data_IF_430608161233
#
_entry.id   IF_430608161233
#
_cell.length_a   1.000
_cell.length_b   1.000
_cell.length_c   1.000
_cell.angle_alpha   90.00
_cell.angle_beta   90.00
_cell.angle_gamma   90.00
#
_symmetry.space_group_name_H-M   'P 1'
#
loop_
_entity.id
_entity.type
_entity.pdbx_description
1 polymer ?
#
# COMPACT_ATOMS: atom_id res chain seq x y z
N UNK A 1 9.82 -0.08 -17.06
CA UNK A 1 8.78 1.14 -16.35
C UNK A 1 8.81 1.93 -15.27
N UNK A 2 9.69 3.15 -15.77
CA UNK A 2 9.67 3.81 -14.21
C UNK A 2 8.69 3.82 -13.30
N UNK A 3 8.24 3.68 -12.05
CA UNK A 3 7.72 4.13 -10.81
C UNK A 3 8.36 4.95 -9.94
N UNK A 4 7.58 5.94 -9.47
CA UNK A 4 8.16 6.45 -7.97
C UNK A 4 7.25 5.75 -6.46
N UNK A 5 8.34 5.81 -5.63
CA UNK A 5 7.93 5.12 -4.58
C UNK A 5 8.37 6.76 -3.26
N UNK A 6 7.24 6.19 -2.28
CA UNK A 6 7.09 7.48 -1.37
C UNK A 6 7.50 7.12 -0.41
N UNK A 7 8.37 7.03 0.73
CA UNK A 7 8.74 7.10 2.20
C UNK A 7 8.21 8.63 2.97
N UNK A 8 7.57 8.22 3.77
CA UNK A 8 6.79 9.24 4.67
C UNK A 8 6.89 9.39 5.94
N UNK A 9 6.89 10.46 7.30
CA UNK A 9 6.71 10.16 8.19
C UNK A 9 5.29 11.21 8.60
N UNK A 10 4.39 10.33 7.84
CA UNK A 10 3.03 11.05 8.04
C UNK A 10 2.53 11.42 9.53
N UNK A 11 1.90 13.17 9.67
CA UNK A 11 1.81 13.52 10.88
C UNK A 11 0.01 13.16 11.61
N UNK A 12 -0.66 14.04 12.42
CA UNK A 12 -1.52 14.32 12.95
C UNK A 12 -2.57 15.39 11.88
N UNK A 13 -1.75 16.22 10.83
CA UNK A 13 -1.76 16.94 9.99
C UNK A 13 -2.34 16.61 9.00
N UNK A 14 -3.32 16.32 8.06
CA UNK A 14 -3.77 16.15 6.83
C UNK A 14 -3.62 17.28 6.34
N UNK A 15 -3.44 18.19 6.56
CA UNK A 15 -3.40 19.44 5.34
C UNK A 15 -1.71 19.43 4.88
N UNK A 16 -0.69 19.15 6.14
CA UNK A 16 0.87 19.17 5.53
C UNK A 16 0.72 17.61 5.01
N UNK A 17 0.70 16.52 5.20
CA UNK A 17 0.65 15.51 4.49
C UNK A 17 0.19 15.07 3.54
N UNK A 18 -1.23 15.98 3.09
CA UNK A 18 -1.13 16.73 1.09
C UNK A 18 -0.65 17.28 0.65
N UNK A 19 0.22 18.47 1.53
CA UNK A 19 1.45 19.23 0.75
C UNK A 19 2.27 17.79 0.24
N UNK A 20 2.80 17.45 0.74
CA UNK A 20 3.98 16.20 0.72
C UNK A 20 3.36 15.44 -0.02
N UNK A 21 2.47 14.72 -0.27
CA UNK A 21 2.17 13.87 -1.33
C UNK A 21 1.75 14.71 -2.75
N UNK A 22 0.99 15.74 -2.86
CA UNK A 22 1.16 16.63 -3.87
C UNK A 22 2.99 17.00 -4.42
N UNK A 23 3.25 17.78 -4.00
CA UNK A 23 4.86 17.89 -4.46
C UNK A 23 5.52 16.70 -5.21
N UNK A 24 5.56 15.45 -3.87
CA UNK A 24 6.03 14.08 -4.62
C UNK A 24 5.43 13.75 -6.05
N UNK A 25 3.94 13.83 -6.38
CA UNK A 25 3.19 13.42 -7.37
C UNK A 25 3.57 14.37 -8.39
N UNK A 26 3.81 15.78 -8.22
CA UNK A 26 4.68 16.74 -9.07
C UNK A 26 5.97 16.13 -9.72
N UNK A 27 6.55 15.82 -8.40
CA UNK A 27 8.26 15.39 -8.69
C UNK A 27 8.31 14.09 -9.68
N UNK A 28 6.88 12.97 -9.36
CA UNK A 28 7.09 11.66 -10.03
C UNK A 28 6.59 12.03 -11.60
N UNK A 29 5.83 12.83 -11.64
CA UNK A 29 5.11 13.76 -13.08
C UNK A 29 6.83 14.28 -13.52
N UNK A 30 7.37 15.20 -13.24
CA UNK A 30 8.13 15.48 -13.78
C UNK A 30 9.44 14.44 -14.20
N UNK A 31 9.95 13.79 -13.41
CA UNK A 31 10.65 12.49 -13.77
C UNK A 31 9.97 11.74 -14.83
N UNK A 32 8.81 11.79 -15.37
CA UNK A 32 7.78 10.77 -16.37
C UNK A 32 7.79 9.33 -15.49
N UNK A 33 7.67 9.24 -14.03
CA UNK A 33 6.83 7.89 -13.77
C UNK A 33 5.29 7.46 -14.18
N UNK A 34 5.78 6.22 -14.88
CA UNK A 34 4.15 5.89 -14.80
C UNK A 34 3.23 5.88 -13.61
N UNK A 35 3.64 5.50 -12.60
CA UNK A 35 2.74 5.42 -11.31
C UNK A 35 3.63 5.94 -10.18
N UNK A 36 3.00 6.56 -9.10
CA UNK A 36 3.31 7.25 -8.04
C UNK A 36 2.85 6.32 -6.53
N UNK A 37 3.24 5.82 -5.88
CA UNK A 37 3.11 5.13 -4.59
C UNK A 37 3.43 5.64 -3.41
N UNK A 38 1.99 5.60 -2.65
CA UNK A 38 2.24 6.42 -1.09
C UNK A 38 2.30 5.31 -0.35
N UNK A 39 2.66 5.05 1.20
CA UNK A 39 2.30 4.58 2.23
C UNK A 39 0.82 4.58 2.83
N UNK A 40 0.83 3.17 3.68
CA UNK A 40 -0.36 3.01 4.09
C UNK A 40 -0.74 4.25 5.23
N UNK A 41 -1.61 4.92 5.49
CA UNK A 41 -2.28 6.31 6.36
C UNK A 41 -1.52 7.11 5.85
N UNK A 42 -1.13 7.45 4.45
CA UNK A 42 -0.80 9.08 3.61
C UNK A 42 -0.91 9.94 3.92
N UNK A 43 -2.34 10.03 4.17
CA UNK A 43 -3.31 11.33 4.54
C UNK A 43 -3.17 11.90 5.98
N UNK A 44 -3.32 10.88 7.19
CA UNK A 44 -3.43 11.18 8.24
C UNK A 44 -2.86 9.93 8.62
N UNK A 45 -2.43 10.04 10.37
CA UNK A 45 -1.68 8.93 10.74
C UNK A 45 -1.67 9.66 11.92
N UNK A 46 -2.90 8.98 13.05
CA UNK A 46 -2.97 9.85 14.18
C UNK A 46 -3.65 8.20 15.04
N UNK A 47 -3.20 8.34 16.25
CA UNK A 47 -3.56 6.96 17.12
C UNK A 47 -4.54 8.00 18.05
N UNK A 48 -4.73 8.71 18.55
CA UNK A 48 -6.09 9.68 19.11
C UNK A 48 -7.25 9.98 17.98
N UNK A 49 -7.94 8.64 18.61
CA UNK A 49 -9.34 8.83 17.32
C UNK A 49 -10.12 9.87 17.83
N UNK A 50 -10.00 10.99 18.77
CA UNK A 50 -11.04 11.89 18.90
C UNK A 50 -10.63 12.87 18.12
N UNK A 51 -9.26 12.97 17.91
CA UNK A 51 -8.64 14.15 17.63
C UNK A 51 -8.68 13.77 16.00
N UNK A 52 -8.47 12.51 15.41
CA UNK A 52 -8.34 12.18 14.20
C UNK A 52 -9.70 12.18 13.46
N UNK A 53 -10.93 11.83 14.47
CA UNK A 53 -12.69 11.58 13.97
C UNK A 53 -12.94 12.95 13.57
N UNK A 54 -12.02 14.11 13.23
CA UNK A 54 -12.67 15.40 13.10
C UNK A 54 -12.42 15.52 11.67
N UNK A 55 -11.13 14.87 11.60
CA UNK A 55 -10.53 14.84 9.82
C UNK A 55 -11.11 13.71 8.81
N UNK A 56 -11.58 12.75 9.57
CA UNK A 56 -12.03 11.48 8.79
C UNK A 56 -13.33 11.68 8.39
N UNK A 57 -13.84 11.64 6.83
CA UNK A 57 -14.97 11.88 6.44
C UNK A 57 -15.67 10.92 5.64
N UNK A 58 -16.60 10.87 4.94
CA UNK A 58 -17.30 9.66 4.24
C UNK A 58 -16.43 10.22 2.22
N UNK A 59 -15.93 9.20 1.65
CA UNK A 59 -15.24 9.71 0.33
C UNK A 59 -15.64 10.66 0.00
N UNK A 60 -17.31 10.95 -0.57
CA UNK A 60 -17.45 11.77 -1.59
C UNK A 60 -17.24 13.37 -0.71
N UNK A 61 -17.12 13.35 0.17
CA UNK A 61 -17.08 14.68 1.45
C UNK A 61 -15.58 14.90 1.57
N UNK A 62 -14.26 13.73 0.50
CA UNK A 62 -12.88 14.21 1.31
C UNK A 62 -12.38 15.20 0.15
N UNK A 63 -12.42 16.35 0.51
CA UNK A 63 -11.58 17.83 0.05
C UNK A 63 -10.55 16.94 -0.50
N UNK A 64 -9.42 16.46 0.36
CA UNK A 64 -8.12 15.56 0.11
C UNK A 64 -8.04 15.08 -0.71
N UNK A 65 -8.78 13.76 -1.27
CA UNK A 65 -8.72 12.86 -2.28
C UNK A 65 -9.31 13.70 -3.63
N UNK A 66 -9.93 14.58 -3.92
CA UNK A 66 -10.47 15.56 -4.80
C UNK A 66 -8.98 16.14 -5.47
N UNK A 67 -8.38 16.82 -4.60
CA UNK A 67 -7.33 17.68 -4.80
C UNK A 67 -6.06 16.57 -5.28
N UNK A 68 -5.58 15.28 -4.83
CA UNK A 68 -4.97 14.44 -5.38
C UNK A 68 -4.99 14.05 -6.80
N UNK A 69 -6.45 13.75 -6.88
CA UNK A 69 -7.16 13.88 -8.38
C UNK A 69 -6.83 14.40 -9.00
N UNK A 70 -7.10 15.70 -8.97
CA UNK A 70 -6.66 16.63 -9.68
C UNK A 70 -5.08 16.78 -10.44
N UNK A 71 -4.47 16.95 -9.09
CA UNK A 71 -2.52 16.48 -9.36
C UNK A 71 -2.61 15.58 -10.24
N UNK A 72 -2.79 14.32 -9.76
CA UNK A 72 -3.01 12.88 -10.82
C UNK A 72 -2.98 13.76 -12.14
N UNK A 73 -4.08 13.91 -12.93
CA UNK A 73 -4.41 14.08 -14.16
C UNK A 73 -3.89 15.44 -13.97
N UNK A 74 -3.30 16.62 -13.86
CA UNK A 74 -2.43 17.46 -13.82
C UNK A 74 -0.65 17.37 -14.64
N UNK A 75 -0.75 16.18 -13.56
CA UNK A 75 0.90 15.58 -13.70
C UNK A 75 0.76 14.31 -14.74
N UNK A 76 -0.27 14.30 -15.85
CA UNK A 76 -0.72 13.11 -16.56
C UNK A 76 0.06 11.55 -15.81
N UNK A 77 -0.21 11.27 -14.51
CA UNK A 77 0.57 10.13 -13.60
C UNK A 77 -0.42 9.13 -13.18
N UNK A 78 -0.41 7.74 -12.89
CA UNK A 78 -1.37 7.33 -12.06
C UNK A 78 -0.59 7.08 -10.67
N UNK A 79 -1.83 7.03 -9.92
CA UNK A 79 -1.50 7.52 -8.07
C UNK A 79 -1.80 6.06 -7.47
N UNK A 80 -1.26 5.54 -6.98
CA UNK A 80 -1.59 4.01 -5.84
C UNK A 80 -1.53 5.41 -4.60
N UNK A 81 -2.27 5.51 -3.75
CA UNK A 81 -2.77 6.68 -2.44
C UNK A 81 -2.40 6.53 -1.25
N UNK A 82 -1.54 4.77 -1.15
CA UNK A 82 -1.40 3.68 -0.28
C UNK A 82 -2.60 3.70 0.29
N UNK A 83 -3.03 3.93 1.92
CA UNK A 83 -4.17 4.16 2.34
C UNK A 83 -4.40 5.67 3.03
N UNK A 84 -5.67 5.25 3.55
CA UNK A 84 -6.44 6.63 3.72
C UNK A 84 -7.26 6.47 4.77
N UNK A 85 -7.83 6.82 6.19
CA UNK A 85 -9.06 6.45 6.41
C UNK A 85 -9.79 7.50 5.90
N UNK A 86 -11.44 6.48 5.86
CA UNK A 86 -12.32 6.84 5.59
C UNK A 86 -13.88 6.93 6.01
N UNK A 87 -14.66 7.14 6.36
CA UNK A 87 -16.39 7.10 7.31
C UNK A 87 -17.10 6.02 6.43
N UNK A 88 -17.27 4.96 6.86
CA UNK A 88 -18.52 4.46 5.63
C UNK A 88 -19.56 5.08 5.88
N UNK A 89 -20.75 5.00 4.83
CA UNK A 89 -21.79 5.78 4.80
C UNK A 89 -22.66 4.68 5.10
N UNK A 90 -22.66 3.13 5.87
CA UNK A 90 -23.38 2.24 6.27
C UNK A 90 -24.34 2.65 7.53
N UNK A 91 -23.99 3.53 8.27
CA UNK A 91 -24.33 3.95 9.39
C UNK A 91 -23.76 3.37 10.56
N UNK A 92 -22.62 2.72 10.52
CA UNK A 92 -22.17 1.94 11.40
C UNK A 92 -21.32 2.81 12.51
N UNK A 93 -21.12 4.22 11.45
CA UNK A 93 -20.21 4.84 12.19
C UNK A 93 -18.52 4.03 12.41
N UNK A 94 -18.21 3.22 12.16
CA UNK A 94 -17.22 2.44 11.74
C UNK A 94 -16.20 3.22 10.18
N UNK A 95 -14.86 3.20 10.57
CA UNK A 95 -13.64 3.67 9.29
C UNK A 95 -13.29 2.14 8.44
N UNK A 96 -13.19 2.40 7.45
CA UNK A 96 -12.29 1.98 6.21
C UNK A 96 -10.96 2.43 6.07
N UNK A 97 -9.91 1.22 6.51
CA UNK A 97 -8.43 2.00 6.07
C UNK A 97 -8.48 1.46 4.27
N UNK A 98 -8.68 2.41 3.68
CA UNK A 98 -8.83 2.39 1.99
C UNK A 98 -7.91 2.64 1.47
N UNK A 99 -7.03 1.77 0.52
CA UNK A 99 -6.46 2.09 -0.82
C UNK A 99 -6.90 2.61 -1.93
N UNK A 100 -6.84 3.96 -2.38
CA UNK A 100 -7.42 4.33 -3.56
C UNK A 100 -6.42 4.15 -4.91
N UNK A 101 -6.89 3.56 -5.71
CA UNK A 101 -5.87 4.22 -7.41
C UNK A 101 -6.84 4.85 -8.41
N UNK A 102 -5.94 5.78 -8.15
CA UNK A 102 -6.38 6.74 -9.45
C UNK A 102 -5.40 6.77 -10.55
N UNK A 103 -6.00 6.86 -11.67
CA UNK A 103 -5.67 6.88 -13.23
C UNK A 103 -4.57 8.54 -13.37
N UNK A 104 -4.07 8.27 -14.52
CA UNK A 104 -3.41 9.84 -15.48
C UNK A 104 -4.56 10.90 -15.29
N UNK A 105 -5.87 10.30 -15.78
CA UNK A 105 -6.86 11.85 -15.52
C UNK A 105 -7.77 11.84 -15.04
N UNK A 106 -7.08 11.31 -13.56
CA UNK A 106 -7.82 12.00 -12.33
C UNK A 106 -9.05 10.87 -11.69
N UNK A 107 -9.42 9.88 -12.51
CA UNK A 107 -10.60 8.47 -12.35
C UNK A 107 -10.40 8.42 -11.30
N UNK A 108 -10.70 7.62 -10.13
CA UNK A 108 -10.74 6.90 -9.19
C UNK A 108 -11.10 5.34 -9.71
N UNK A 109 -9.95 4.58 -10.04
CA UNK A 109 -10.18 3.14 -10.44
C UNK A 109 -10.65 2.18 -9.86
N UNK A 110 -9.88 1.84 -8.42
CA UNK A 110 -9.80 1.26 -7.71
C UNK A 110 -10.08 1.11 -6.31
N UNK A 111 -10.86 1.23 -5.08
CA UNK A 111 -10.82 1.13 -4.34
C UNK A 111 -10.94 -0.52 -3.29
N UNK A 112 -9.79 -0.55 -2.13
CA UNK A 112 -9.71 -1.56 -1.54
C UNK A 112 -9.90 -1.57 0.11
N UNK A 113 -10.05 -1.62 0.77
CA UNK A 113 -10.79 -1.88 2.19
C UNK A 113 -9.98 -2.96 2.74
N UNK A 114 -8.82 -2.75 3.95
CA UNK A 114 -8.05 -3.28 4.34
C UNK A 114 -8.92 -4.70 4.90
N UNK A 115 -8.73 -5.74 4.31
CA UNK A 115 -9.50 -7.07 4.78
C UNK A 115 -9.03 -7.48 6.25
N UNK A 116 -7.32 -7.63 6.80
CA UNK A 116 -6.95 -7.96 7.66
C UNK A 116 -6.55 -7.14 8.85
N UNK A 117 -7.35 -6.68 9.84
CA UNK A 117 -7.09 -5.76 10.87
C UNK A 117 -5.86 -6.24 11.97
N UNK A 118 -5.07 -4.56 12.30
CA UNK A 118 -4.03 -5.27 12.58
C UNK A 118 -4.39 -5.03 14.52
N UNK A 119 -4.86 -6.33 15.12
CA UNK A 119 -4.91 -6.69 16.34
C UNK A 119 -4.03 -7.55 16.87
N UNK A 120 -3.20 -6.78 17.78
CA UNK A 120 -2.20 -7.67 17.97
C UNK A 120 -1.65 -7.29 19.63
N UNK A 121 -0.76 -7.82 20.65
CA UNK A 121 -0.21 -8.04 21.26
C UNK A 121 1.29 -8.37 21.08
N UNK A 122 2.35 -7.27 21.37
CA UNK A 122 3.13 -7.65 21.19
C UNK A 122 4.17 -7.99 22.33
N UNK A 123 5.12 -9.12 22.93
CA UNK A 123 6.36 -8.80 23.73
C UNK A 123 6.62 -7.62 24.03
N UNK A 124 7.02 -6.35 23.38
CA UNK A 124 7.52 -5.44 23.92
C UNK A 124 6.18 -4.36 24.72
N UNK A 125 5.42 -5.00 24.57
CA UNK A 125 4.16 -4.14 25.83
C UNK A 125 3.19 -3.18 24.48
N UNK A 126 3.23 -3.45 23.15
CA UNK A 126 2.56 -2.38 22.59
C UNK A 126 1.36 -3.96 22.27
N UNK A 127 0.10 -2.92 22.42
CA UNK A 127 -1.13 -3.28 22.07
C UNK A 127 -1.82 -2.62 21.38
N UNK A 128 -2.34 -3.10 20.02
CA UNK A 128 -2.91 -2.59 18.96
C UNK A 128 -4.07 -2.96 18.71
N UNK A 129 -5.67 -2.36 18.72
CA UNK A 129 -7.22 -3.12 18.05
C UNK A 129 -7.49 -2.10 17.15
N UNK A 130 -6.78 -2.54 16.11
CA UNK A 130 -7.80 -1.81 14.67
C UNK A 130 -9.24 -1.65 14.79
N UNK A 131 -9.58 -3.26 15.00
CA UNK A 131 -10.85 -3.79 14.82
C UNK A 131 -11.64 -2.70 15.53
N UNK A 132 -11.08 -1.93 16.46
CA UNK A 132 -12.21 -1.64 17.77
C UNK A 132 -12.51 -0.04 16.94
N UNK A 133 -12.09 0.47 15.43
CA UNK A 133 -12.79 2.17 15.52
C UNK A 133 -12.55 1.35 13.32
N UNK A 134 -12.10 0.54 12.87
CA UNK A 134 -11.86 0.07 11.84
C UNK A 134 -12.90 -1.00 11.74
N UNK A 135 -13.94 -1.44 10.23
CA UNK A 135 -14.08 -2.72 9.21
C UNK A 135 -12.98 -3.22 8.44
N UNK A 136 -13.21 -4.37 8.75
CA UNK A 136 -12.50 -5.04 7.58
C UNK A 136 -13.31 -5.24 6.33
N UNK A 137 -12.39 -4.64 5.16
CA UNK A 137 -12.90 -4.72 3.82
C UNK A 137 -13.22 -6.48 3.22
N UNK A 138 -14.41 -6.47 2.35
CA UNK A 138 -14.99 -7.19 1.87
C UNK A 138 -14.63 -8.05 1.14
N UNK A 139 -13.24 -8.13 0.41
CA UNK A 139 -12.71 -9.52 -0.46
C UNK A 139 -11.20 -8.65 -1.24
N UNK A 140 -10.76 -9.69 -1.76
CA UNK A 140 -9.48 -8.91 -3.03
C UNK A 140 -10.00 -8.31 -4.26
N UNK A 141 -9.29 -7.15 -4.35
CA UNK A 141 -9.35 -6.33 -5.63
C UNK A 141 -8.50 -6.51 -6.46
N UNK A 142 -8.49 -6.33 -7.63
CA UNK A 142 -7.73 -6.42 -8.86
C UNK A 142 -7.83 -5.05 -9.70
N UNK A 143 -6.93 -4.50 -10.03
CA UNK A 143 -7.09 -3.16 -11.04
C UNK A 143 -6.15 -3.30 -12.15
N UNK A 144 -6.59 -2.68 -13.37
CA UNK A 144 -6.04 -2.88 -14.58
C UNK A 144 -5.06 -1.08 -14.32
N UNK A 145 -3.56 -1.15 -14.34
CA UNK A 145 -2.95 -0.42 -14.56
C UNK A 145 -1.69 -0.39 -15.83
N UNK A 146 -1.24 0.97 -15.91
CA UNK A 146 0.40 0.95 -16.37
C UNK A 146 1.59 -0.49 -16.48
N UNK A 147 1.55 -0.87 -15.10
CA UNK A 147 2.27 -1.97 -14.37
C UNK A 147 1.55 -3.45 -14.79
N UNK A 148 0.23 -3.43 -15.65
CA UNK A 148 -0.53 -4.80 -15.53
C UNK A 148 -1.41 -4.71 -14.13
N UNK A 149 -1.51 -5.51 -14.09
CA UNK A 149 -2.50 -6.14 -12.97
C UNK A 149 -2.22 -5.85 -11.78
N UNK A 150 -2.89 -5.29 -11.37
CA UNK A 150 -2.14 -4.74 -9.60
C UNK A 150 -3.46 -5.75 -8.66
N UNK A 151 -2.79 -6.33 -7.83
CA UNK A 151 -3.42 -6.63 -6.58
C UNK A 151 -3.32 -5.61 -5.31
N UNK A 152 -4.42 -5.26 -5.17
CA UNK A 152 -4.51 -4.49 -3.70
C UNK A 152 -4.28 -5.11 -1.87
N UNK A 153 -3.34 -4.73 -1.33
CA UNK A 153 -3.24 -4.96 -0.05
C UNK A 153 -2.95 -4.13 1.01
N UNK A 154 -3.34 -4.16 2.06
CA UNK A 154 -2.34 -3.34 3.16
C UNK A 154 -1.95 -4.01 4.34
N UNK A 155 -0.67 -3.86 4.49
CA UNK A 155 -0.03 -3.72 5.29
C UNK A 155 0.06 -5.56 6.23
N UNK A 156 -0.85 -5.32 7.50
CA UNK A 156 -0.77 -6.30 7.82
C UNK A 156 -1.07 -7.17 6.82
N UNK A 157 -2.28 -7.75 5.87
CA UNK A 157 -2.49 -8.07 5.20
C UNK A 157 -1.09 -9.32 4.17
N UNK A 158 -0.22 -8.41 4.02
CA UNK A 158 0.68 -9.28 4.06
C UNK A 158 1.35 -10.44 4.62
N UNK A 159 0.76 -10.87 5.30
CA UNK A 159 1.00 -11.91 6.75
C UNK A 159 -0.24 -13.39 6.10
N UNK A 160 -0.80 -12.86 5.35
CA UNK A 160 -2.14 -13.74 4.97
C UNK A 160 -1.95 -14.37 3.59
N UNK A 161 -1.43 -15.28 3.33
CA UNK A 161 -0.68 -15.91 2.10
C UNK A 161 -2.12 -15.78 1.18
N UNK A 162 -2.99 -16.24 1.60
CA UNK A 162 -4.09 -16.80 0.82
C UNK A 162 -4.93 -15.88 -0.25
N UNK A 163 -4.62 -14.29 0.37
CA UNK A 163 -5.31 -13.08 -0.20
C UNK A 163 -3.95 -13.19 -1.57
N UNK A 164 -3.14 -12.82 -1.14
CA UNK A 164 -1.71 -13.07 -2.51
C UNK A 164 -1.61 -14.62 -3.88
N UNK A 165 -1.88 -15.55 -3.32
CA UNK A 165 -2.90 -16.73 -3.55
C UNK A 165 -3.65 -16.45 -4.51
N UNK A 166 -4.82 -15.73 -4.01
CA UNK A 166 -6.19 -15.57 -5.22
C UNK A 166 -6.10 -14.63 -5.64
N UNK A 167 -5.33 -13.33 -5.57
CA UNK A 167 -4.85 -12.15 -6.13
C UNK A 167 -3.81 -12.82 -7.30
N UNK A 168 -2.86 -13.21 -7.10
CA UNK A 168 -1.68 -14.40 -8.18
C UNK A 168 -2.67 -15.18 -9.25
N UNK A 169 -4.21 -15.71 -8.60
CA UNK A 169 -4.97 -17.04 -9.94
C UNK A 169 -5.31 -15.94 -10.45
N UNK A 170 -6.11 -14.60 -9.99
CA UNK A 170 -6.70 -14.02 -10.66
C UNK A 170 -6.20 -13.52 -12.09
N UNK A 171 -4.65 -13.13 -11.68
CA UNK A 171 -3.98 -13.08 -12.89
C UNK A 171 -3.08 -11.45 -12.61
N UNK A 172 -2.76 -11.64 -11.37
CA UNK A 172 -1.91 -9.99 -10.57
C UNK A 172 -0.18 -10.41 -10.94
N UNK A 173 0.27 -9.33 -11.51
CA UNK A 173 1.28 -9.08 -11.92
C UNK A 173 2.60 -8.34 -11.03
N UNK A 174 1.26 -7.65 -10.17
CA UNK A 174 2.17 -6.44 -9.38
C UNK A 174 1.11 -6.89 -8.17
N UNK A 175 2.14 -6.54 -7.22
CA UNK A 175 0.90 -6.47 -5.32
C UNK A 175 1.29 -5.00 -5.41
N UNK A 176 0.56 -4.11 -4.81
CA UNK A 176 0.83 -2.89 -3.92
C UNK A 176 0.49 -3.29 -2.59
N UNK A 177 1.62 -2.84 -1.57
CA UNK A 177 1.48 -3.35 -0.03
C UNK A 177 2.08 -1.93 0.72
N UNK A 178 1.16 -0.64 0.51
CA UNK A 178 1.61 -0.28 1.39
C UNK A 178 1.49 -0.41 2.59
N UNK A 179 2.19 0.38 3.65
CA UNK A 179 2.57 0.17 5.27
C UNK A 179 2.98 1.49 6.34
N UNK A 180 2.52 0.80 7.39
CA UNK A 180 2.61 1.76 8.80
C UNK A 180 3.17 0.33 9.63
N UNK A 181 4.70 -0.35 9.23
CA UNK A 181 4.75 -1.42 9.68
C UNK A 181 5.43 -1.09 11.08
N UNK A 182 5.22 -1.30 12.28
CA UNK A 182 6.44 -1.61 13.61
C UNK A 182 7.55 -1.54 13.52
N UNK A 183 8.45 -1.23 13.92
CA UNK A 183 9.66 -1.49 14.27
C UNK A 183 10.21 -2.71 14.51
N UNK A 184 9.70 -3.50 15.82
CA UNK A 184 10.26 -4.95 16.18
C UNK A 184 10.07 -5.68 15.10
N UNK A 185 8.48 -5.79 14.47
CA UNK A 185 8.08 -7.12 13.90
C UNK A 185 8.70 -6.62 12.07
N UNK A 186 9.28 -5.42 11.94
CA UNK A 186 9.28 -4.62 10.91
C UNK A 186 11.10 -5.38 10.60
N UNK A 187 11.80 -4.94 11.47
CA UNK A 187 12.99 -5.56 11.61
C UNK A 187 13.22 -7.56 11.33
N UNK A 188 12.33 -8.02 11.83
CA UNK A 188 12.16 -9.25 11.62
C UNK A 188 11.27 -10.05 10.52
N UNK A 189 10.22 -9.58 10.00
CA UNK A 189 9.65 -10.06 8.50
C UNK A 189 9.77 -9.43 7.98
N UNK A 190 9.73 -8.03 7.47
CA UNK A 190 9.55 -7.01 6.41
C UNK A 190 9.94 -7.63 5.33
N UNK A 191 11.61 -7.81 5.06
CA UNK A 191 12.00 -8.45 3.97
C UNK A 191 11.79 -9.88 3.47
N UNK A 192 11.63 -10.25 4.53
CA UNK A 192 11.52 -11.94 4.39
C UNK A 192 9.84 -12.08 3.71
N UNK A 193 8.82 -11.69 4.73
CA UNK A 193 7.83 -11.63 4.10
C UNK A 193 7.06 -11.31 2.63
N UNK A 194 8.18 -9.77 2.44
CA UNK A 194 7.58 -9.42 0.93
C UNK A 194 8.34 -10.06 -0.08
N UNK A 195 9.47 -10.44 0.19
CA UNK A 195 10.15 -11.70 -0.68
C UNK A 195 9.09 -12.72 -1.08
N UNK A 196 8.90 -13.48 0.42
CA UNK A 196 7.55 -14.46 0.10
C UNK A 196 6.62 -14.39 -1.09
N UNK A 197 6.47 -13.33 -0.71
CA UNK A 197 4.61 -12.49 -1.67
C UNK A 197 5.01 -12.62 -2.90
N UNK A 198 6.55 -12.19 -3.61
CA UNK A 198 7.20 -12.01 -4.79
C UNK A 198 7.03 -13.46 -5.68
N UNK A 199 8.08 -14.15 -4.67
CA UNK A 199 8.50 -15.59 -5.22
C UNK A 199 7.25 -16.29 -5.32
N UNK A 200 6.56 -16.55 -4.40
CA UNK A 200 5.41 -17.30 -4.32
C UNK A 200 4.43 -17.46 -5.40
N UNK A 201 4.26 -16.00 -5.72
CA UNK A 201 3.30 -15.80 -6.55
C UNK A 201 3.86 -15.52 -8.02
N UNK A 202 5.53 -15.13 -8.40
CA UNK A 202 5.36 -14.84 -9.57
C UNK A 202 5.42 -13.13 -10.32
N UNK A 203 5.62 -12.56 -8.82
CA UNK A 203 4.99 -10.81 -9.37
C UNK A 203 5.53 -10.33 -8.69
N UNK A 204 5.63 -8.46 -9.28
CA UNK A 204 6.36 -7.34 -8.55
C UNK A 204 5.91 -7.35 -6.86
N UNK A 205 6.32 -6.97 -6.00
CA UNK A 205 5.74 -5.98 -4.78
C UNK A 205 6.82 -4.76 -4.91
N UNK A 206 5.14 -3.74 -4.88
CA UNK A 206 5.73 -2.44 -4.68
C UNK A 206 5.76 -2.42 -2.79
N UNK A 207 5.80 -1.78 -2.01
CA UNK A 207 5.84 -1.80 -0.91
C UNK A 207 6.36 -0.09 -0.70
N UNK A 208 5.47 0.86 -0.28
CA UNK A 208 5.49 2.21 0.06
C UNK A 208 5.45 1.96 1.48
N UNK A 209 6.37 2.29 2.54
CA UNK A 209 6.40 2.64 4.01
C UNK A 209 6.43 3.72 4.81
N UNK A 210 5.45 3.87 5.78
CA UNK A 210 5.65 4.97 6.69
C UNK A 210 7.17 5.07 7.35
N UNK A 211 7.81 5.98 7.84
CA UNK A 211 9.55 5.68 8.30
C UNK A 211 9.52 6.62 9.83
N UNK A 212 10.10 6.26 10.65
CA UNK A 212 10.72 6.98 12.12
C UNK A 212 9.47 7.07 12.64
N UNK A 213 9.59 8.36 13.53
CA UNK A 213 8.92 8.73 14.99
C UNK A 213 7.95 10.29 14.23
N UNK A 214 6.72 9.37 14.62
CA UNK A 214 5.32 9.93 14.50
C UNK A 214 5.12 11.15 15.50
N UNK A 215 4.37 11.96 15.22
CA UNK A 215 3.65 13.04 15.75
C UNK A 215 3.01 12.45 17.27
N UNK A 216 2.06 10.88 16.67
CA UNK A 216 1.34 10.94 17.63
C UNK A 216 2.02 9.74 18.58
N UNK A 217 3.58 9.84 18.35
CA UNK A 217 4.34 8.74 19.24
C UNK A 217 4.80 7.63 19.21
N UNK A 218 4.44 6.80 17.90
CA UNK A 218 4.81 5.46 17.01
C UNK A 218 5.38 5.79 16.42
N UNK A 219 6.68 4.14 16.09
CA UNK A 219 7.83 4.47 15.38
C UNK A 219 7.21 3.26 14.64
N UNK A 220 7.53 4.07 12.75
CA UNK A 220 7.62 3.03 12.22
C UNK A 220 8.77 2.53 11.30
N UNK A 221 8.80 1.30 10.82
CA UNK A 221 10.18 0.35 10.06
C UNK A 221 10.76 1.04 9.15
N UNK A 222 10.18 2.18 8.05
CA UNK A 222 10.39 2.37 6.98
C UNK A 222 10.78 0.97 5.81
N UNK A 223 11.93 1.37 5.19
CA UNK A 223 12.68 0.31 4.22
C UNK A 223 11.22 0.60 3.14
N UNK A 224 10.93 1.41 2.12
CA UNK A 224 9.88 1.21 1.30
C UNK A 224 10.95 0.65 0.51
N UNK A 225 10.24 -1.05 0.12
CA UNK A 225 10.66 -1.96 -0.25
C UNK A 225 10.37 -2.04 -1.85
N UNK A 226 10.74 -2.18 -2.96
CA UNK A 226 10.67 -3.31 -4.60
C UNK A 226 11.15 -4.33 -4.64
N UNK A 227 10.46 -5.23 -4.85
CA UNK A 227 10.88 -6.77 -5.18
C UNK A 227 10.74 -6.97 -6.21
N UNK A 228 11.54 -8.06 -7.32
CA UNK A 228 11.29 -8.54 -8.32
C UNK A 228 10.66 -9.88 -8.62
N UNK A 229 9.80 -10.60 -9.65
CA UNK A 229 9.31 -11.71 -9.27
C UNK A 229 10.42 -12.56 -8.92
N UNK A 230 11.64 -12.79 -8.89
CA UNK A 230 12.75 -13.84 -8.78
C UNK A 230 12.77 -13.54 -7.18
N UNK A 231 12.19 -12.60 -6.53
CA UNK A 231 12.55 -12.07 -5.11
C UNK A 231 13.82 -11.42 -5.02
N UNK A 232 14.66 -10.68 -6.32
CA UNK A 232 15.74 -9.72 -5.85
C UNK A 232 14.77 -8.59 -5.79
N UNK A 233 15.51 -7.43 -4.56
CA UNK A 233 15.01 -6.70 -4.11
C UNK A 233 15.56 -5.37 -4.85
N UNK A 234 15.33 -4.66 -5.83
CA UNK A 234 15.40 -3.55 -6.86
C UNK A 234 15.55 -2.42 -6.17
N UNK A 235 14.95 -2.24 -5.16
CA UNK A 235 14.85 -0.76 -4.09
C UNK A 235 14.81 -1.21 -2.61
N UNK A 236 15.33 -0.69 -1.79
CA UNK A 236 15.31 -0.74 -0.25
C UNK A 236 15.97 0.58 0.43
N UNK A 237 14.70 1.61 0.83
CA UNK A 237 14.82 3.41 0.70
C UNK A 237 16.01 3.23 2.29
N UNK A 238 15.45 2.06 2.82
CA UNK A 238 15.94 2.49 4.22
C UNK A 238 15.63 3.02 5.50
N UNK A 239 16.33 3.44 6.53
CA UNK A 239 15.44 4.51 7.29
C UNK A 239 15.51 6.19 6.40
N UNK A 240 14.64 6.90 7.53
CA UNK A 240 14.56 8.23 6.53
C UNK A 240 12.94 8.28 6.06
N UNK A 241 12.98 9.95 5.32
CA UNK A 241 11.57 10.23 4.28
C UNK A 241 12.32 10.50 3.12
N UNK A 242 11.61 10.28 1.93
CA UNK A 242 12.28 10.59 1.01
C UNK A 242 11.16 9.76 -0.74
N UNK A 243 11.57 10.24 -1.55
CA UNK A 243 10.70 9.78 -2.42
C UNK A 243 11.87 9.11 -3.83
N UNK A 244 12.24 7.86 -3.79
CA UNK A 244 12.95 7.22 -5.11
C UNK A 244 12.34 6.52 -5.94
N UNK A 245 13.11 6.29 -7.04
CA UNK A 245 12.43 6.44 -8.28
C UNK A 245 13.15 4.77 -8.97
N UNK A 246 12.64 3.79 -9.34
CA UNK A 246 12.79 2.54 -9.92
C UNK A 246 12.33 2.03 -10.89
N UNK A 247 13.16 1.50 -11.82
CA UNK A 247 12.58 0.75 -13.67
C UNK A 247 12.48 -0.98 -13.22
N UNK A 248 11.48 -0.54 -13.36
CA UNK A 248 10.60 -2.19 -13.53
C UNK A 248 10.52 -2.68 -15.20
N UNK A 249 11.30 -3.83 -15.37
CA UNK A 249 11.34 -4.93 -16.33
C UNK A 249 10.54 -5.78 -16.25
N UNK A 250 9.56 -5.30 -16.88
CA UNK A 250 7.78 -5.95 -16.93
C UNK A 250 8.10 -7.41 -17.60
N UNK A 251 9.21 -7.80 -18.22
CA UNK A 251 9.50 -9.01 -19.26
C UNK A 251 10.04 -9.56 -18.38
N UNK A 252 10.63 -9.57 -16.77
CA UNK A 252 11.09 -10.60 -15.82
C UNK A 252 9.60 -11.38 -15.60
N UNK A 253 8.65 -11.02 -15.27
CA UNK A 253 7.19 -11.87 -15.12
C UNK A 253 7.14 -12.78 -15.70
N UNK A 254 7.15 -12.83 -17.46
CA UNK A 254 6.46 -14.15 -17.79
C UNK A 254 8.15 -14.62 -18.20
N UNK A 255 9.08 -14.14 -18.11
CA UNK A 255 10.50 -14.96 -17.75
C UNK A 255 10.53 -16.16 -16.64
N UNK A 256 10.23 -15.16 -15.09
CA UNK A 256 10.03 -16.26 -14.02
C UNK A 256 9.12 -16.99 -13.79
N UNK A 257 7.45 -16.99 -14.57
CA UNK A 257 6.58 -17.77 -14.66
C UNK A 257 6.49 -19.12 -15.93
N UNK A 258 7.96 -18.85 -16.83
CA UNK A 258 8.49 -19.75 -17.85
C UNK A 258 9.30 -20.68 -16.93
N UNK A 259 10.34 -20.20 -16.20
CA UNK A 259 11.24 -20.65 -15.61
C UNK A 259 10.49 -21.58 -14.30
N UNK A 260 9.54 -21.05 -13.49
CA UNK A 260 9.19 -21.44 -12.18
C UNK A 260 7.82 -21.86 -12.62
N UNK A 261 7.01 -22.77 -13.28
CA UNK A 261 5.44 -22.13 -13.37
C UNK A 261 4.54 -22.55 -12.15
N UNK A 262 4.44 -22.18 -11.39
CA UNK A 262 3.65 -22.23 -10.22
C UNK A 262 2.48 -22.20 -10.11
N UNK A 263 2.10 -21.42 -11.06
CA UNK A 263 0.47 -20.95 -11.74
C UNK A 263 -0.11 -22.74 -11.98
N UNK A 264 0.61 -22.91 -13.06
CA UNK A 264 0.58 -24.70 -13.64
C UNK A 264 0.26 -25.38 -12.54
N UNK A 265 1.36 -25.58 -11.78
CA UNK A 265 2.00 -26.66 -10.78
C UNK A 265 0.61 -26.68 -9.51
N UNK A 266 0.09 -25.67 -9.11
CA UNK A 266 -0.83 -25.43 -8.29
C UNK A 266 -1.78 -26.83 -8.34
N UNK A 267 -2.08 -27.33 -6.86
CA UNK A 267 -2.70 -28.31 -6.91
C UNK A 267 -4.13 -27.56 -5.81
N UNK A 268 -5.43 -28.19 -6.17
CA UNK A 268 -6.75 -28.06 -5.00
C UNK A 268 -5.99 -28.95 -4.14
N UNK A 269 -6.37 -28.10 -2.31
CA UNK A 269 -5.72 -28.16 -0.95
C UNK A 269 -6.87 -28.97 -0.73
N UNK A 270 -7.02 -30.00 -0.18
CA UNK A 270 -8.72 -30.23 0.57
C UNK A 270 -8.27 -30.51 1.95
N UNK A 271 -9.51 -29.84 2.65
CA UNK A 271 -9.18 -30.20 3.86
C UNK A 271 -8.56 -31.43 4.49
N UNK A 272 -7.91 -31.16 5.92
CA UNK A 272 -6.79 -32.54 6.26
C UNK A 272 -8.25 -33.27 7.48
#
# INVERSE_FOLDING_TARGET
>A
MKIAVHQMCSGVQATINIQEITNAVCAAGAENAAMYFAPEMSVLLDRDRKRAACSIVAEKQNLWLQQICAVAAAENIWVHLGSIPVLHEDGSGRYGNRTIVIDNQGIIRARYDKMHLFDVDLATGESWRESSAYRGGDGPVLVDTPLGKMGLSICYDMRFPDLYSRLSQAGAQVFAIPAAFTVPTGKAHWHVLLRARAIESACFVVAAAQSGLHEDGRATFGHSLVVDPWGEVLLDMGEGEGLAFVELDLTRIDAVRAQIPVHLNRREISAP
#
